data_IF_877547979231
#
_entry.id   IF_877547979231
#
_cell.length_a   1.000
_cell.length_b   1.000
_cell.length_c   1.000
_cell.angle_alpha   90.00
_cell.angle_beta   90.00
_cell.angle_gamma   90.00
#
_symmetry.space_group_name_H-M   'P 1'
#
loop_
_entity.id
_entity.type
_entity.pdbx_description
1 polymer ?
#
# COMPACT_ATOMS: atom_id res chain seq x y z
N UNK A 1 14.03 -0.62 2.58
CA UNK A 1 13.00 -1.34 3.41
C UNK A 1 13.23 -1.63 4.58
N UNK A 2 12.17 -1.24 5.65
CA UNK A 2 12.71 -2.15 7.27
C UNK A 2 12.22 -3.53 6.89
N UNK A 3 13.02 -4.75 7.73
CA UNK A 3 12.88 -5.83 7.42
C UNK A 3 11.01 -5.98 8.14
N UNK A 4 10.93 -5.11 9.07
CA UNK A 4 9.39 -5.43 9.95
C UNK A 4 8.32 -5.10 9.09
N UNK A 5 8.28 -4.45 7.68
CA UNK A 5 7.32 -3.87 6.73
C UNK A 5 7.06 -4.42 5.50
N UNK A 6 5.82 -4.35 5.22
CA UNK A 6 5.62 -4.59 3.82
C UNK A 6 4.44 -3.57 3.00
N UNK A 7 5.16 -2.98 1.80
CA UNK A 7 4.26 -2.57 1.55
C UNK A 7 3.47 -2.93 -0.01
N UNK A 8 2.04 -1.95 -0.02
CA UNK A 8 1.53 -2.48 -1.41
C UNK A 8 1.29 -1.02 -1.84
N UNK A 9 1.05 -1.16 -3.19
CA UNK A 9 0.36 -0.53 -4.18
C UNK A 9 -0.94 -0.34 -4.07
N UNK A 10 -1.59 0.87 -4.41
CA UNK A 10 -3.03 1.18 -4.88
C UNK A 10 -3.12 0.82 -5.75
N UNK A 11 -3.95 1.02 -6.79
CA UNK A 11 -4.11 1.49 -8.19
C UNK A 11 -5.94 1.38 -8.50
N UNK A 12 -6.26 2.76 -9.69
CA UNK A 12 -7.71 2.41 -10.08
C UNK A 12 -7.64 1.09 -10.83
N UNK A 13 -9.05 0.23 -10.75
CA UNK A 13 -8.96 -0.99 -11.56
C UNK A 13 -9.59 -0.64 -13.12
N UNK A 14 -9.89 0.47 -13.58
CA UNK A 14 -10.70 0.28 -14.50
C UNK A 14 -9.36 0.98 -15.05
N UNK A 15 -8.50 1.57 -14.26
CA UNK A 15 -7.32 2.38 -15.34
C UNK A 15 -6.11 1.12 -15.67
N UNK A 16 -6.15 0.42 -14.70
CA UNK A 16 -5.72 -1.37 -14.82
C UNK A 16 -6.20 -1.86 -16.10
N UNK A 17 -7.54 -2.32 -15.93
CA UNK A 17 -8.04 -2.84 -17.24
C UNK A 17 -8.12 -2.02 -18.74
N UNK A 18 -7.62 -0.63 -18.24
CA UNK A 18 -7.71 0.22 -19.62
C UNK A 18 -6.05 -0.12 -20.76
N UNK A 19 -5.24 -0.43 -19.55
CA UNK A 19 -3.81 -0.04 -19.98
C UNK A 19 -3.04 -1.90 -19.93
N UNK A 20 -3.82 -2.34 -19.21
CA UNK A 20 -3.28 -4.11 -19.28
C UNK A 20 -2.79 -4.53 -20.83
N UNK A 21 -3.59 -3.95 -21.64
CA UNK A 21 -2.66 -5.10 -22.81
C UNK A 21 -1.36 -4.39 -23.58
N UNK A 22 -1.47 -3.15 -23.07
CA UNK A 22 -0.03 -2.38 -23.90
C UNK A 22 0.96 -2.20 -22.66
N UNK A 23 0.71 -2.46 -21.23
CA UNK A 23 1.42 -1.99 -20.24
C UNK A 23 1.94 -2.80 -19.57
N UNK A 24 3.30 -2.99 -19.36
CA UNK A 24 3.84 -4.06 -18.20
C UNK A 24 4.11 -3.09 -16.98
N UNK A 25 3.58 -3.99 -15.77
CA UNK A 25 3.57 -3.13 -14.12
C UNK A 25 5.79 -3.66 -14.31
N UNK A 26 6.44 -2.57 -14.46
CA UNK A 26 8.05 -2.31 -14.26
C UNK A 26 8.35 -1.74 -12.50
N UNK A 27 9.49 -1.63 -12.37
CA UNK A 27 10.21 -1.01 -11.63
C UNK A 27 10.90 -0.36 -12.67
N UNK A 28 10.92 1.52 -12.72
CA UNK A 28 12.49 2.17 -12.91
C UNK A 28 13.65 2.50 -11.92
N UNK A 29 14.35 2.72 -11.91
CA UNK A 29 15.75 3.60 -11.13
C UNK A 29 15.17 4.12 -9.77
N UNK A 30 13.94 4.69 -10.36
CA UNK A 30 13.07 5.62 -9.42
C UNK A 30 12.06 5.03 -8.55
N UNK A 31 11.81 4.03 -8.69
CA UNK A 31 11.07 3.32 -8.22
C UNK A 31 9.93 2.88 -9.49
N UNK A 32 8.19 2.21 -8.81
CA UNK A 32 7.49 2.02 -9.43
C UNK A 32 7.18 3.05 -9.84
N UNK A 33 6.33 3.57 -11.16
CA UNK A 33 6.35 4.70 -11.47
C UNK A 33 3.97 4.51 -12.06
N UNK A 34 3.55 4.61 -11.23
CA UNK A 34 2.51 4.40 -10.94
C UNK A 34 1.27 5.73 -11.03
N UNK A 35 1.70 7.16 -12.05
CA UNK A 35 1.16 7.97 -12.13
C UNK A 35 0.52 7.98 -13.25
N UNK A 36 0.87 7.63 -14.44
CA UNK A 36 0.57 7.02 -15.53
C UNK A 36 -1.15 6.33 -15.29
N UNK A 37 -1.43 5.34 -13.78
CA UNK A 37 -2.56 5.06 -13.80
C UNK A 37 -3.42 6.01 -13.04
N UNK A 38 -3.15 6.91 -12.44
CA UNK A 38 -4.01 7.70 -11.94
C UNK A 38 -4.56 8.95 -12.64
N UNK A 39 -3.49 9.51 -13.99
CA UNK A 39 -3.63 10.40 -14.99
C UNK A 39 -5.21 9.91 -16.02
N UNK A 40 -5.02 8.48 -16.29
CA UNK A 40 -5.87 7.74 -17.29
C UNK A 40 -7.23 7.54 -16.18
N UNK A 41 -7.50 7.83 -14.79
CA UNK A 41 -8.57 7.69 -14.30
C UNK A 41 -8.75 8.94 -12.44
N UNK A 42 -8.77 9.79 -13.28
CA UNK A 42 -8.21 10.97 -12.45
C UNK A 42 -8.97 11.48 -10.77
N UNK A 43 -8.69 11.01 -10.04
CA UNK A 43 -8.96 11.21 -8.37
C UNK A 43 -7.94 12.16 -7.93
N UNK A 44 -9.31 12.84 -7.27
CA UNK A 44 -9.10 13.92 -6.40
C UNK A 44 -8.36 13.06 -4.51
N UNK A 45 -7.31 13.92 -4.03
CA UNK A 45 -6.80 13.47 -2.82
C UNK A 45 -8.13 13.27 -2.04
N UNK A 46 -9.09 14.18 -1.93
CA UNK A 46 -9.96 13.96 -0.73
C UNK A 46 -11.01 12.86 -1.06
N UNK A 47 -10.82 12.38 -2.39
CA UNK A 47 -11.45 10.72 -2.20
C UNK A 47 -10.86 9.88 -0.99
N UNK A 48 -9.50 9.78 -0.64
CA UNK A 48 -9.31 9.05 0.23
C UNK A 48 -9.70 9.44 1.70
N UNK A 49 -10.41 10.53 1.97
CA UNK A 49 -10.55 11.10 3.36
C UNK A 49 -10.91 9.98 4.42
N UNK A 50 -12.15 9.20 3.85
CA UNK A 50 -12.50 8.27 4.58
C UNK A 50 -11.53 6.91 5.35
N UNK A 51 -9.93 7.13 4.64
CA UNK A 51 -9.17 6.34 5.53
C UNK A 51 -9.09 6.91 6.94
N UNK A 52 -9.20 8.01 7.40
CA UNK A 52 -9.00 8.55 8.53
C UNK A 52 -10.18 8.33 9.33
N UNK A 53 -10.76 7.25 9.44
CA UNK A 53 -11.67 5.91 9.94
C UNK A 53 -11.05 5.27 10.60
N UNK A 54 -10.37 4.50 9.96
CA UNK A 54 -9.16 3.44 9.44
C UNK A 54 -7.71 3.28 10.04
N UNK A 55 -7.44 4.79 9.84
CA UNK A 55 -5.90 5.16 10.53
C UNK A 55 -6.10 6.87 10.43
N UNK A 56 -5.69 7.45 11.56
CA UNK A 56 -6.18 8.57 11.75
C UNK A 56 -4.81 9.37 10.99
N UNK A 57 -5.33 10.66 10.39
CA UNK A 57 -4.63 11.66 8.99
C UNK A 57 -3.35 12.38 10.05
N UNK A 58 -2.37 12.29 9.96
CA UNK A 58 -1.04 12.60 10.72
C UNK A 58 -0.24 13.94 9.54
N UNK A 59 0.46 13.98 10.40
CA UNK A 59 1.50 15.53 9.68
C UNK A 59 2.13 14.29 8.45
N UNK A 60 2.52 14.74 7.50
CA UNK A 60 3.15 14.17 6.69
C UNK A 60 4.59 15.37 6.26
N UNK A 61 6.31 14.69 6.25
CA UNK A 61 6.94 15.55 6.04
C UNK A 61 6.73 16.60 4.40
N UNK A 62 6.17 15.82 4.02
CA UNK A 62 6.06 16.54 2.48
C UNK A 62 4.16 17.40 2.96
N UNK A 63 3.78 18.26 1.96
CA UNK A 63 2.68 19.29 1.58
C UNK A 63 1.44 18.50 0.90
N UNK A 64 2.31 17.46 -0.22
CA UNK A 64 1.85 16.76 -1.24
C UNK A 64 1.66 15.44 -1.12
N UNK A 65 1.40 14.89 0.60
CA UNK A 65 0.98 13.64 1.14
C UNK A 65 0.10 13.65 1.94
N UNK A 66 -0.71 13.04 1.49
CA UNK A 66 -2.08 13.02 3.02
C UNK A 66 -0.89 11.61 3.46
N UNK A 67 -0.47 11.80 4.73
CA UNK A 67 -0.31 10.44 5.57
C UNK A 67 -1.55 10.31 6.43
N UNK A 68 -2.00 8.91 6.30
CA UNK A 68 -2.50 8.08 7.40
C UNK A 68 -1.97 7.18 8.16
N UNK A 69 -2.28 7.70 8.98
CA UNK A 69 -1.37 6.35 10.46
C UNK A 69 0.08 6.85 10.37
N UNK A 70 1.42 6.23 10.80
CA UNK A 70 2.52 6.43 11.31
C UNK A 70 3.36 6.13 9.92
N UNK A 71 4.22 6.52 9.22
CA UNK A 71 5.19 6.22 8.76
C UNK A 71 6.45 5.56 8.77
N UNK A 72 6.58 5.25 10.03
CA UNK A 72 7.28 4.43 11.26
C UNK A 72 6.80 3.50 11.33
N UNK A 73 5.04 3.07 10.97
CA UNK A 73 4.75 1.77 11.42
C UNK A 73 3.33 1.25 10.20
N UNK A 74 1.91 1.13 10.50
CA UNK A 74 1.38 1.09 9.54
C UNK A 74 0.90 2.46 9.18
N UNK A 75 0.70 2.84 8.18
CA UNK A 75 0.31 4.18 7.02
C UNK A 75 -0.52 3.73 5.82
N UNK A 76 -1.11 4.55 5.24
CA UNK A 76 -1.74 4.97 4.01
C UNK A 76 -1.08 5.94 3.73
N UNK A 77 -0.98 6.37 2.69
CA UNK A 77 0.01 7.39 1.69
C UNK A 77 -0.72 7.82 0.69
N UNK A 78 -1.09 9.11 0.27
CA UNK A 78 -1.87 10.01 -0.93
C UNK A 78 -0.74 10.75 -1.34
N UNK A 79 0.17 10.63 -2.36
CA UNK A 79 0.86 11.74 -3.05
C UNK A 79 -0.14 12.14 -4.01
N UNK A 80 -0.31 13.52 -3.95
CA UNK A 80 -0.70 13.97 -4.77
C UNK A 80 -0.05 15.58 -5.23
N UNK A 81 -0.54 16.21 -6.57
CA UNK A 81 -0.15 17.28 -7.11
C UNK A 81 -0.57 18.72 -6.26
N UNK A 82 0.01 19.83 -6.60
CA UNK A 82 -0.82 21.23 -6.47
C UNK A 82 -1.79 21.41 -6.14
N UNK A 83 -2.89 20.81 -7.21
CA UNK A 83 -4.46 20.78 -7.31
C UNK A 83 -5.12 19.83 -6.66
N UNK A 84 -4.26 18.93 -6.38
CA UNK A 84 -4.88 17.38 -5.44
C UNK A 84 -5.25 16.46 -6.58
N UNK A 85 -4.90 16.24 -7.01
CA UNK A 85 -5.39 15.34 -8.44
C UNK A 85 -4.15 13.89 -7.58
N UNK A 86 -4.62 12.91 -7.31
CA UNK A 86 -3.72 12.06 -6.57
C UNK A 86 -2.46 11.34 -8.21
N UNK A 87 -1.36 11.71 -7.34
CA UNK A 87 -0.14 10.74 -8.68
C UNK A 87 0.40 9.57 -7.89
N UNK A 88 -0.20 9.15 -6.67
CA UNK A 88 0.67 7.94 -6.14
C UNK A 88 -0.09 7.36 -4.57
N UNK A 89 -0.74 6.02 -4.64
CA UNK A 89 -1.11 5.56 -3.57
C UNK A 89 -0.74 4.13 -2.97
N UNK A 90 -0.63 4.18 -1.73
CA UNK A 90 0.35 3.17 -1.06
C UNK A 90 0.04 2.77 0.07
N UNK A 91 0.15 1.68 0.72
CA UNK A 91 -0.11 1.40 2.34
C UNK A 91 0.98 0.44 2.67
N UNK A 92 1.35 0.57 4.34
CA UNK A 92 2.19 -0.20 4.75
C UNK A 92 1.90 -0.47 5.71
N UNK A 93 2.30 -1.94 6.59
CA UNK A 93 2.13 -2.70 7.43
C UNK A 93 3.17 -3.27 7.76
N UNK A 94 3.19 -3.39 9.85
CA UNK A 94 4.12 -3.49 10.37
C UNK A 94 3.87 -4.47 11.27
N UNK A 95 4.66 -5.48 10.99
CA UNK A 95 4.50 -7.01 11.06
C UNK A 95 4.36 -6.94 13.05
N UNK A 96 4.82 -5.88 13.88
CA UNK A 96 5.04 -5.62 14.81
C UNK A 96 3.84 -5.33 15.95
N UNK A 97 2.81 -5.04 15.29
CA UNK A 97 1.40 -4.62 15.14
C UNK A 97 0.48 -5.51 15.05
N UNK A 98 -0.95 -5.50 15.21
CA UNK A 98 -2.03 -5.57 14.98
C UNK A 98 -2.58 -4.98 13.67
N UNK A 99 -2.04 -5.57 12.33
CA UNK A 99 -2.06 -4.92 11.16
C UNK A 99 -3.00 -5.40 10.56
N UNK A 100 -3.36 -7.28 11.18
CA UNK A 100 -4.53 -7.95 10.34
C UNK A 100 -5.70 -6.70 10.18
N UNK A 101 -6.10 -6.27 11.10
CA UNK A 101 -7.22 -5.65 11.37
C UNK A 101 -7.39 -4.23 10.64
N UNK A 102 -6.08 -4.02 10.70
CA UNK A 102 -6.30 -2.59 9.92
C UNK A 102 -6.36 -2.93 8.34
N UNK A 103 -5.61 -4.20 7.87
CA UNK A 103 -5.71 -4.85 6.28
C UNK A 103 -7.40 -5.33 6.20
N UNK A 104 -7.89 -6.03 6.56
CA UNK A 104 -9.28 -5.97 6.53
C UNK A 104 -10.13 -4.22 6.06
N UNK A 105 -10.07 -3.32 6.66
CA UNK A 105 -10.74 -2.19 6.56
C UNK A 105 -10.09 -1.50 5.16
N UNK A 106 -9.07 -1.34 4.92
CA UNK A 106 -8.21 -1.48 3.69
C UNK A 106 -8.51 -1.91 2.90
N UNK A 107 -8.83 -3.15 2.61
CA UNK A 107 -8.70 -4.19 1.52
C UNK A 107 -10.31 -4.09 1.08
N UNK A 108 -11.17 -3.72 2.36
CA UNK A 108 -12.91 -3.13 2.54
C UNK A 108 -12.86 -2.16 1.51
N UNK A 109 -12.21 -0.83 2.00
CA UNK A 109 -12.24 0.37 1.10
C UNK A 109 -11.81 0.18 -0.27
N UNK A 110 -10.71 -0.54 -0.64
CA UNK A 110 -10.73 -1.04 -1.93
C UNK A 110 -11.60 -1.53 -2.78
N UNK A 111 -12.27 -2.36 -2.09
CA UNK A 111 -12.90 -3.39 -2.88
C UNK A 111 -14.61 -2.77 -3.27
N UNK A 112 -14.71 -1.80 -2.22
CA UNK A 112 -16.11 -0.95 -2.67
C UNK A 112 -15.77 0.70 -3.30
N UNK A 113 -14.91 0.88 -3.82
CA UNK A 113 -14.34 2.08 -4.78
C UNK A 113 -13.48 1.44 -5.71
N UNK A 114 -13.29 0.25 -6.31
CA UNK A 114 -13.10 -0.22 -7.90
C UNK A 114 -11.52 0.29 -7.51
N UNK A 115 -10.81 -0.23 -6.35
CA UNK A 115 -9.39 0.02 -6.36
C UNK A 115 -8.84 -1.78 -6.31
N UNK A 116 -7.53 -1.72 -6.81
CA UNK A 116 -6.89 -3.05 -6.70
C UNK A 116 -5.75 -2.76 -6.03
N UNK A 117 -4.96 -3.76 -5.52
CA UNK A 117 -3.48 -3.79 -4.73
C UNK A 117 -2.20 -4.25 -5.84
N UNK A 118 -1.33 -3.97 -5.77
CA UNK A 118 -0.16 -4.84 -6.03
C UNK A 118 0.79 -4.83 -5.18
N UNK A 119 1.50 -6.14 -4.96
CA UNK A 119 2.47 -6.83 -3.94
C UNK A 119 3.89 -5.69 -4.49
N UNK A 120 5.02 -6.19 -3.61
CA UNK A 120 6.38 -5.74 -4.29
C UNK A 120 6.77 -6.27 -5.17
N UNK A 121 6.00 -7.48 -6.12
CA UNK A 121 6.73 -7.59 -7.16
C UNK A 121 5.76 -7.39 -8.27
N UNK A 122 4.75 -6.42 -8.31
CA UNK A 122 3.82 -6.15 -8.27
C UNK A 122 2.90 -6.79 -9.32
N UNK A 123 2.80 -7.75 -8.91
CA UNK A 123 1.35 -8.17 -8.97
C UNK A 123 0.33 -7.99 -8.39
N UNK A 124 -0.91 -8.14 -8.90
CA UNK A 124 -2.09 -8.08 -8.44
C UNK A 124 -3.09 -8.64 -7.50
N UNK A 125 -2.93 -8.61 -6.64
CA UNK A 125 -3.64 -9.10 -5.17
C UNK A 125 -4.99 -9.31 -5.22
N UNK A 126 -5.61 -10.72 -5.04
CA UNK A 126 -7.05 -10.48 -5.08
C UNK A 126 -7.24 -9.62 -4.02
N UNK A 127 -8.03 -8.97 -3.64
CA UNK A 127 -9.01 -8.29 -2.37
C UNK A 127 -9.34 -9.42 -1.27
N UNK A 128 -8.70 -10.60 -1.32
CA UNK A 128 -9.18 -11.49 0.15
C UNK A 128 -8.25 -11.56 0.90
N UNK A 129 -8.58 -11.37 2.32
CA UNK A 129 -7.62 -11.18 3.19
C UNK A 129 -6.83 -12.22 3.21
N UNK A 130 -7.23 -13.63 2.93
CA UNK A 130 -6.48 -14.85 3.12
C UNK A 130 -5.53 -14.86 2.19
N UNK A 131 -5.28 -14.61 0.98
CA UNK A 131 -4.98 -14.33 -0.08
C UNK A 131 -3.07 -12.93 0.24
N UNK A 132 -4.00 -12.08 0.53
CA UNK A 132 -2.75 -10.73 1.06
C UNK A 132 -2.26 -11.77 2.17
N UNK A 133 -2.77 -12.14 3.40
CA UNK A 133 -1.99 -12.58 4.34
C UNK A 133 -0.96 -13.99 3.83
N UNK A 134 -0.91 -14.25 2.78
CA UNK A 134 -0.69 -15.42 2.16
C UNK A 134 0.64 -14.86 1.49
N UNK A 135 0.51 -13.63 0.96
CA UNK A 135 1.63 -12.68 -0.13
C UNK A 135 2.80 -12.11 0.90
N UNK A 136 1.94 -11.60 2.12
CA UNK A 136 3.08 -11.13 3.33
C UNK A 136 3.88 -12.58 3.98
N UNK A 137 2.82 -13.09 4.25
CA UNK A 137 3.73 -14.58 4.86
C UNK A 137 4.94 -15.40 3.90
N UNK A 138 4.60 -15.37 2.46
CA UNK A 138 5.51 -15.70 1.72
C UNK A 138 6.90 -14.68 1.83
N UNK A 139 6.33 -13.31 1.83
CA UNK A 139 7.57 -12.16 1.60
C UNK A 139 8.61 -12.84 2.06
N UNK A 140 10.09 -12.12 1.68
CA UNK A 140 10.93 -11.78 2.08
C UNK A 140 11.40 -11.12 3.31
N UNK A 141 10.80 -10.37 3.44
CA UNK A 141 10.67 -9.68 5.03
C UNK A 141 10.30 -10.33 5.87
N UNK A 142 8.80 -11.16 6.00
CA UNK A 142 8.84 -12.05 6.72
C UNK A 142 8.92 -13.05 7.45
N UNK A 143 10.16 -13.54 6.13
CA UNK A 143 10.95 -14.40 6.45
C UNK A 143 12.11 -14.06 7.27
N UNK A 144 13.14 -13.25 6.97
CA UNK A 144 13.97 -12.10 7.85
C UNK A 144 13.27 -11.86 9.24
N UNK A 145 12.18 -11.41 9.08
CA UNK A 145 11.17 -10.75 10.36
C UNK A 145 11.41 -12.17 11.54
N UNK A 146 10.98 -13.29 10.69
CA UNK A 146 10.65 -14.46 12.08
C UNK A 146 12.31 -15.12 12.65
N UNK A 147 13.49 -14.98 11.50
CA UNK A 147 14.94 -15.25 11.74
C UNK A 147 15.15 -14.61 12.51
N UNK A 148 15.23 -13.33 12.63
CA UNK A 148 15.35 -12.47 13.65
C UNK A 148 14.70 -12.67 14.95
N UNK A 149 13.89 -12.78 15.48
CA UNK A 149 12.58 -12.80 16.45
C UNK A 149 13.00 -13.99 17.23
N UNK A 150 13.34 -15.15 16.28
CA UNK A 150 13.74 -16.71 16.87
C UNK A 150 15.12 -16.57 17.23
N UNK A 151 16.15 -15.89 17.00
CA UNK A 151 17.13 -15.81 17.29
C UNK A 151 16.94 -15.10 18.75
N UNK A 152 16.35 -13.64 18.77
CA UNK A 152 15.98 -12.72 20.47
C UNK A 152 15.61 -13.73 21.23
N UNK A 153 15.00 -14.56 20.94
CA UNK A 153 14.03 -15.92 21.94
C UNK A 153 15.18 -17.05 22.62
N UNK A 154 16.22 -17.21 21.70
CA UNK A 154 17.26 -18.12 22.31
C UNK A 154 18.19 -17.78 23.15
N UNK A 155 17.65 -16.43 23.28
CA UNK A 155 19.51 -15.54 24.19
C UNK A 155 18.83 -15.30 25.50
N UNK A 156 17.88 -15.61 26.00
CA UNK A 156 17.24 -15.52 27.46
C UNK A 156 16.92 -17.11 27.91
#
# INVERSE_FOLDING_TARGET
MAIWQYTFQVLPKESVNTLAEDFSFNYTDEGFDDELFWENYPLKKGFFNKINSILEKTKSWSNDIDLYGNQESNCFEVLSDNEGNVLSVSFRLDFTSNYESILRHILEFCSLNGLVILDEGLNIVPLNHGQVLSVIRNSQQMKRYKELSEEDENYY
#
